data_IF_781356456730
#
_entry.id   IF_781356456730
#
_cell.length_a   1.000
_cell.length_b   1.000
_cell.length_c   1.000
_cell.angle_alpha   90.00
_cell.angle_beta   90.00
_cell.angle_gamma   90.00
#
_symmetry.space_group_name_H-M   'P 1'
#
loop_
_entity.id
_entity.type
_entity.pdbx_description
1 polymer ?
#
# COMPACT_ATOMS: atom_id res chain seq x y z
N UNK A 1 23.33 -46.44 3.52
CA UNK A 1 22.27 -46.24 4.96
C UNK A 1 21.98 -44.57 5.10
N UNK A 2 21.52 -43.75 6.07
CA UNK A 2 21.73 -42.60 6.38
C UNK A 2 22.24 -42.50 7.84
N UNK A 3 23.52 -41.88 7.69
CA UNK A 3 24.38 -41.24 8.49
C UNK A 3 23.57 -40.29 9.36
N UNK A 4 23.57 -40.51 10.89
CA UNK A 4 22.74 -40.34 12.18
C UNK A 4 23.74 -39.97 13.28
N UNK A 5 23.67 -38.97 13.86
CA UNK A 5 24.34 -38.29 14.94
C UNK A 5 23.14 -38.00 15.87
N UNK A 6 23.43 -38.39 17.19
CA UNK A 6 22.79 -37.95 18.27
C UNK A 6 23.93 -37.38 19.25
N UNK A 7 23.57 -36.24 19.96
CA UNK A 7 24.29 -35.62 20.54
C UNK A 7 23.90 -35.65 22.03
N UNK A 8 23.05 -36.00 22.41
CA UNK A 8 22.49 -36.46 24.24
C UNK A 8 21.79 -35.04 24.79
N UNK A 9 21.40 -35.21 26.23
CA UNK A 9 20.94 -33.98 26.70
C UNK A 9 21.61 -33.14 27.12
N UNK A 10 23.09 -33.20 27.57
CA UNK A 10 23.78 -32.16 27.55
C UNK A 10 24.62 -31.37 26.27
N UNK A 11 24.55 -29.75 26.57
CA UNK A 11 24.94 -28.69 25.46
C UNK A 11 26.21 -28.97 24.56
N UNK A 12 25.96 -29.83 23.51
CA UNK A 12 27.27 -30.15 22.73
C UNK A 12 28.14 -29.59 21.63
N UNK A 13 29.26 -29.19 21.81
CA UNK A 13 29.65 -28.47 20.32
C UNK A 13 30.31 -29.57 19.47
N UNK A 14 30.46 -29.16 18.11
CA UNK A 14 30.86 -30.13 17.06
C UNK A 14 30.76 -29.49 15.95
N UNK A 15 31.92 -30.73 15.21
CA UNK A 15 32.10 -30.34 13.91
C UNK A 15 31.63 -31.18 13.18
N UNK A 16 30.74 -31.85 12.04
CA UNK A 16 29.79 -32.76 10.95
C UNK A 16 30.61 -32.53 10.48
N UNK A 17 31.65 -33.64 9.58
CA UNK A 17 32.18 -33.38 8.36
C UNK A 17 31.40 -34.11 7.47
N UNK A 18 31.53 -34.33 6.47
CA UNK A 18 30.79 -34.52 5.15
C UNK A 18 29.87 -36.49 5.23
N UNK A 19 28.98 -36.09 4.73
CA UNK A 19 28.24 -37.33 5.25
C UNK A 19 27.42 -37.59 6.24
N UNK A 20 27.30 -37.04 6.65
CA UNK A 20 26.16 -37.03 8.11
C UNK A 20 24.71 -36.43 7.19
N UNK A 21 23.70 -37.02 7.62
CA UNK A 21 22.26 -36.79 6.65
C UNK A 21 21.46 -36.25 7.60
N UNK A 22 21.36 -36.81 9.06
CA UNK A 22 20.61 -36.22 10.27
C UNK A 22 21.42 -36.14 11.20
N UNK A 23 20.72 -34.78 11.68
CA UNK A 23 21.77 -34.48 13.63
C UNK A 23 20.09 -34.39 13.96
N UNK A 24 20.82 -35.13 15.59
CA UNK A 24 19.27 -34.69 16.30
C UNK A 24 20.27 -34.29 17.65
N UNK A 25 19.74 -33.29 18.44
CA UNK A 25 20.39 -32.23 19.31
C UNK A 25 18.98 -32.97 20.71
N UNK A 26 19.41 -32.75 21.62
CA UNK A 26 18.76 -32.99 22.69
C UNK A 26 18.55 -31.31 23.66
N UNK A 27 18.53 -31.63 24.71
CA UNK A 27 18.01 -30.51 25.93
C UNK A 27 18.99 -29.68 25.61
N UNK A 28 20.22 -29.99 26.02
CA UNK A 28 21.17 -28.49 26.16
C UNK A 28 21.19 -27.92 24.80
N UNK A 29 22.41 -26.76 25.27
CA UNK A 29 22.53 -25.84 24.02
C UNK A 29 23.73 -26.64 23.35
N UNK A 30 23.13 -27.06 21.67
CA UNK A 30 23.88 -27.64 20.50
C UNK A 30 24.59 -26.73 20.11
N UNK A 31 25.98 -26.57 19.59
CA UNK A 31 26.26 -25.89 18.45
C UNK A 31 26.91 -27.02 17.49
N UNK A 32 26.47 -26.52 15.95
CA UNK A 32 27.02 -27.69 15.07
C UNK A 32 27.53 -26.67 14.02
N UNK A 33 28.77 -27.40 14.00
CA UNK A 33 29.47 -26.49 12.77
C UNK A 33 29.63 -27.55 11.25
N UNK A 34 29.27 -27.35 10.13
CA UNK A 34 29.60 -28.52 8.78
C UNK A 34 30.83 -28.08 8.55
N UNK A 35 31.05 -29.17 7.79
CA UNK A 35 32.23 -29.58 6.93
C UNK A 35 32.47 -28.47 5.94
N UNK A 36 33.28 -28.16 5.19
CA UNK A 36 33.55 -27.32 3.88
C UNK A 36 32.79 -27.32 2.73
N UNK A 37 32.54 -29.05 2.42
CA UNK A 37 32.08 -29.19 1.29
C UNK A 37 29.88 -28.95 1.46
N UNK A 38 29.84 -29.27 0.04
CA UNK A 38 28.47 -28.76 -0.07
C UNK A 38 27.37 -30.30 1.04
N UNK A 39 26.71 -29.44 1.85
CA UNK A 39 25.83 -30.18 3.12
C UNK A 39 24.65 -30.47 2.89
N UNK A 40 24.14 -31.41 2.85
CA UNK A 40 22.62 -31.64 3.16
C UNK A 40 21.77 -32.52 4.12
N UNK A 41 21.80 -32.03 5.15
CA UNK A 41 21.42 -32.03 6.60
C UNK A 41 19.71 -31.67 7.00
N UNK A 42 19.16 -32.94 7.85
CA UNK A 42 17.72 -32.85 8.88
C UNK A 42 18.32 -32.64 10.22
N UNK A 43 17.98 -31.37 10.70
CA UNK A 43 18.21 -31.23 11.70
C UNK A 43 16.89 -31.21 13.09
N UNK A 44 17.48 -31.89 13.86
CA UNK A 44 16.50 -31.23 15.22
C UNK A 44 17.04 -31.07 16.66
N UNK A 45 16.38 -30.31 17.08
CA UNK A 45 16.86 -29.80 18.38
C UNK A 45 18.48 -29.22 17.96
N UNK A 46 19.19 -28.73 17.50
CA UNK A 46 20.20 -27.64 17.08
C UNK A 46 20.14 -26.09 17.41
N UNK A 47 20.68 -25.25 18.20
CA UNK A 47 20.21 -24.45 18.99
C UNK A 47 21.32 -23.19 17.98
N UNK A 48 22.65 -23.43 17.74
CA UNK A 48 23.49 -22.95 16.57
C UNK A 48 24.04 -23.81 15.69
N UNK A 49 23.68 -23.74 14.47
CA UNK A 49 24.20 -24.15 13.29
C UNK A 49 25.21 -23.39 12.17
N UNK A 50 26.39 -23.72 12.10
CA UNK A 50 27.21 -22.63 11.21
C UNK A 50 27.50 -23.62 9.68
N UNK A 51 26.89 -23.26 8.59
CA UNK A 51 27.72 -23.76 7.36
C UNK A 51 29.41 -24.06 7.38
N UNK A 52 29.83 -24.46 6.19
CA UNK A 52 30.92 -24.38 5.36
C UNK A 52 30.74 -23.39 4.35
N UNK A 53 31.87 -23.79 3.61
CA UNK A 53 32.15 -23.12 2.47
C UNK A 53 31.35 -23.40 0.93
N UNK A 54 30.96 -24.47 1.09
CA UNK A 54 29.75 -25.40 0.32
C UNK A 54 28.65 -25.22 0.06
N UNK A 55 27.83 -25.16 -0.79
CA UNK A 55 26.33 -25.02 -0.81
C UNK A 55 25.61 -25.84 0.25
N UNK A 56 24.98 -25.35 1.32
CA UNK A 56 24.51 -26.14 2.63
C UNK A 56 22.79 -25.96 2.54
N UNK A 57 22.43 -27.12 2.23
CA UNK A 57 21.00 -27.48 2.55
C UNK A 57 20.18 -27.99 3.31
N UNK A 58 19.51 -27.17 4.43
CA UNK A 58 19.30 -27.60 5.62
C UNK A 58 17.37 -27.68 5.76
N UNK A 59 17.35 -29.38 6.57
CA UNK A 59 15.66 -29.11 6.58
C UNK A 59 15.42 -29.03 8.02
N UNK A 60 14.91 -28.16 8.53
CA UNK A 60 14.29 -28.55 9.87
C UNK A 60 13.53 -29.46 9.94
N UNK A 61 13.88 -30.72 11.26
CA UNK A 61 12.51 -31.22 11.58
C UNK A 61 11.29 -30.91 11.87
N UNK A 62 10.52 -32.07 12.14
CA UNK A 62 9.04 -32.25 12.43
C UNK A 62 8.88 -31.78 14.03
N UNK A 63 9.88 -31.20 14.55
CA UNK A 63 9.66 -30.68 15.88
C UNK A 63 9.44 -28.98 15.68
N UNK A 64 8.81 -28.29 16.64
CA UNK A 64 9.34 -26.75 16.53
C UNK A 64 10.72 -26.75 16.90
N UNK A 65 11.59 -25.80 15.98
CA UNK A 65 12.64 -25.33 16.06
C UNK A 65 13.08 -23.87 16.62
N UNK A 66 13.97 -23.52 17.08
CA UNK A 66 14.43 -22.42 17.24
C UNK A 66 15.99 -22.55 17.37
N UNK A 67 16.61 -21.50 15.86
CA UNK A 67 17.91 -21.61 15.57
C UNK A 67 18.77 -20.63 15.20
N UNK A 68 19.77 -20.46 15.25
CA UNK A 68 20.49 -19.55 15.12
C UNK A 68 21.76 -19.87 14.00
N UNK A 69 21.60 -19.70 12.73
CA UNK A 69 22.29 -20.05 11.85
C UNK A 69 23.39 -19.14 11.13
N UNK A 70 23.95 -19.49 10.69
CA UNK A 70 25.38 -18.70 9.81
C UNK A 70 26.34 -19.27 8.48
N UNK A 71 25.59 -19.28 7.33
CA UNK A 71 26.84 -19.37 6.55
C UNK A 71 25.72 -20.65 5.70
N UNK A 72 24.86 -20.41 6.14
CA UNK A 72 23.26 -21.84 4.58
C UNK A 72 22.96 -20.86 3.79
N UNK A 73 23.08 -21.67 2.40
CA UNK A 73 22.65 -21.42 1.35
C UNK A 73 20.93 -21.37 1.46
N UNK A 74 20.37 -22.79 1.46
CA UNK A 74 19.16 -23.22 1.51
C UNK A 74 18.19 -23.63 3.04
N UNK A 75 17.43 -23.03 3.33
CA UNK A 75 16.72 -23.69 4.73
C UNK A 75 15.50 -23.99 4.12
N UNK A 76 14.98 -25.34 4.80
CA UNK A 76 13.85 -25.54 4.57
C UNK A 76 13.08 -25.68 6.22
N UNK A 77 11.80 -25.69 6.60
CA UNK A 77 11.54 -25.79 7.83
C UNK A 77 10.88 -26.76 7.38
N UNK A 78 10.01 -27.22 9.09
CA UNK A 78 9.35 -28.55 9.50
C UNK A 78 7.80 -28.53 9.39
N UNK A 79 7.31 -29.06 10.04
CA UNK A 79 6.08 -28.97 9.52
C UNK A 79 5.27 -28.17 11.06
N UNK A 80 6.15 -27.93 11.72
CA UNK A 80 5.61 -26.78 13.11
C UNK A 80 6.57 -25.64 13.24
N UNK A 81 6.22 -25.00 14.27
CA UNK A 81 6.61 -23.84 13.83
C UNK A 81 8.11 -23.18 13.90
N UNK A 82 8.79 -22.89 12.86
CA UNK A 82 10.21 -22.45 13.26
C UNK A 82 10.86 -20.91 13.14
N UNK A 83 11.69 -20.74 14.20
CA UNK A 83 12.00 -19.76 14.67
C UNK A 83 14.09 -19.77 14.06
N UNK A 84 14.02 -19.28 12.93
CA UNK A 84 15.38 -18.45 12.59
C UNK A 84 15.65 -17.39 12.82
N UNK A 85 16.85 -17.43 13.70
CA UNK A 85 17.93 -16.38 13.75
C UNK A 85 18.72 -16.60 12.35
N UNK A 86 19.21 -14.86 11.92
CA UNK A 86 20.83 -15.08 11.55
C UNK A 86 21.60 -14.54 11.91
N UNK A 87 23.27 -15.15 11.80
CA UNK A 87 24.39 -15.05 12.59
C UNK A 87 24.32 -13.29 12.40
N UNK A 88 25.89 -13.06 13.31
CA UNK A 88 26.26 -11.74 13.12
C UNK A 88 26.78 -11.07 12.10
N UNK A 89 27.38 -11.89 10.95
CA UNK A 89 27.58 -11.68 10.09
C UNK A 89 27.08 -11.61 8.58
N UNK A 90 25.66 -11.52 8.85
CA UNK A 90 24.51 -11.68 7.86
C UNK A 90 24.69 -12.52 6.97
N UNK A 91 23.66 -13.23 6.64
CA UNK A 91 23.71 -14.35 5.20
C UNK A 91 23.17 -14.16 3.88
N UNK A 92 23.35 -14.43 3.34
CA UNK A 92 22.38 -14.41 1.73
C UNK A 92 21.74 -15.92 1.89
N UNK A 93 20.60 -16.14 2.23
CA UNK A 93 20.14 -17.86 1.64
C UNK A 93 18.79 -17.40 1.28
N UNK A 94 18.55 -18.76 0.35
CA UNK A 94 17.10 -19.32 0.64
C UNK A 94 16.39 -19.69 1.65
N UNK A 95 15.03 -19.10 1.96
CA UNK A 95 14.22 -20.00 3.20
C UNK A 95 12.57 -20.16 2.74
N UNK A 96 12.42 -21.33 3.16
CA UNK A 96 11.00 -21.78 2.82
C UNK A 96 10.46 -22.23 3.89
N UNK A 97 9.11 -22.29 4.19
CA UNK A 97 8.73 -23.22 5.63
C UNK A 97 8.84 -23.00 6.49
N UNK A 98 9.17 -21.42 6.99
CA UNK A 98 9.91 -20.87 8.11
C UNK A 98 9.27 -19.69 8.52
N UNK A 99 8.47 -19.72 9.78
CA UNK A 99 7.30 -18.96 10.12
C UNK A 99 7.93 -17.72 10.56
N UNK A 100 9.32 -18.03 11.16
CA UNK A 100 9.81 -16.67 11.98
C UNK A 100 11.34 -16.32 11.58
N UNK A 101 11.86 -14.97 10.76
CA UNK A 101 12.79 -14.99 10.70
C UNK A 101 13.31 -13.81 11.37
N UNK A 102 14.64 -14.08 12.17
CA UNK A 102 15.19 -12.68 12.97
C UNK A 102 16.55 -12.48 12.59
N UNK A 103 16.68 -11.55 11.75
CA UNK A 103 18.21 -10.95 10.82
C UNK A 103 19.30 -10.59 12.75
N UNK A 104 20.20 -10.58 12.09
CA UNK A 104 21.32 -10.44 12.82
C UNK A 104 21.49 -9.17 12.99
N UNK A 105 23.23 -8.42 12.96
CA UNK A 105 23.57 -7.28 12.87
C UNK A 105 24.49 -7.06 11.67
N UNK A 106 24.12 -8.29 10.77
CA UNK A 106 25.37 -8.06 9.34
C UNK A 106 23.74 -7.94 8.58
N UNK A 107 24.52 -7.84 7.46
CA UNK A 107 23.65 -7.99 5.62
C UNK A 107 22.75 -8.99 5.84
N UNK A 108 21.55 -8.88 6.11
CA UNK A 108 20.81 -10.17 5.64
C UNK A 108 19.85 -10.10 4.11
N UNK A 109 20.09 -11.00 3.71
CA UNK A 109 19.10 -11.68 2.00
C UNK A 109 18.48 -12.42 1.96
N UNK A 110 17.60 -12.74 2.14
CA UNK A 110 16.38 -13.88 2.27
C UNK A 110 15.68 -13.68 0.99
N UNK A 111 15.90 -14.74 0.20
CA UNK A 111 15.11 -15.31 -0.83
C UNK A 111 13.71 -16.46 -0.25
N UNK A 112 12.96 -15.89 -0.54
CA UNK A 112 11.40 -16.70 -0.16
C UNK A 112 11.99 -17.73 -1.43
N UNK A 113 11.65 -19.12 -0.97
CA UNK A 113 11.39 -20.23 -1.65
C UNK A 113 10.20 -20.69 -2.76
N UNK A 114 10.40 -21.33 -3.90
CA UNK A 114 9.18 -21.38 -4.66
C UNK A 114 7.94 -21.89 -4.34
N UNK A 115 7.74 -21.74 -2.89
CA UNK A 115 6.05 -22.08 -2.98
C UNK A 115 5.73 -21.04 -2.10
N UNK A 116 4.27 -20.62 -2.22
CA UNK A 116 3.81 -18.96 -1.43
C UNK A 116 4.47 -19.29 0.55
N UNK A 117 4.77 -18.32 0.49
CA UNK A 117 5.14 -18.39 1.90
C UNK A 117 4.47 -16.96 2.95
N UNK A 118 4.28 -17.63 4.03
CA UNK A 118 3.95 -16.35 5.09
C UNK A 118 5.09 -16.50 6.61
N UNK A 119 5.75 -15.72 6.15
CA UNK A 119 6.73 -15.28 7.10
C UNK A 119 6.84 -13.87 8.26
N UNK A 120 6.64 -14.04 9.39
CA UNK A 120 7.35 -12.68 10.27
C UNK A 120 8.57 -12.62 10.37
N UNK A 121 8.87 -11.18 10.11
CA UNK A 121 10.59 -11.03 9.94
C UNK A 121 10.98 -9.87 11.03
N UNK A 122 11.95 -9.77 11.46
CA UNK A 122 12.42 -8.41 11.96
C UNK A 122 14.28 -8.26 11.24
N UNK A 123 14.69 -7.56 11.58
CA UNK A 123 15.91 -7.13 11.34
C UNK A 123 16.82 -7.44 9.74
N UNK A 124 15.84 -8.43 8.99
CA UNK A 124 16.28 -8.50 7.63
C UNK A 124 16.28 -7.37 6.24
N UNK A 125 17.39 -7.39 5.87
CA UNK A 125 17.65 -6.00 5.36
C UNK A 125 17.00 -6.18 4.33
N UNK A 126 16.85 -7.21 2.91
CA UNK A 126 16.76 -7.68 1.78
C UNK A 126 16.11 -8.91 1.93
N UNK A 127 14.31 -8.72 1.46
CA UNK A 127 13.52 -10.09 1.19
C UNK A 127 13.68 -9.91 -0.28
N UNK A 128 13.81 -11.15 -1.08
CA UNK A 128 13.62 -11.39 -2.18
C UNK A 128 12.29 -12.54 -1.87
N UNK A 129 10.77 -11.97 -3.23
CA UNK A 129 9.94 -13.24 -2.74
C UNK A 129 10.23 -14.49 -3.99
N UNK A 130 9.58 -15.41 -3.83
CA UNK A 130 9.59 -16.54 -4.97
C UNK A 130 8.42 -16.51 -5.77
N UNK A 131 8.76 -18.33 -6.71
CA UNK A 131 7.65 -18.14 -7.45
C UNK A 131 6.03 -18.90 -6.58
N UNK A 132 5.67 -17.65 -5.90
CA UNK A 132 4.33 -18.16 -5.16
C UNK A 132 3.99 -17.14 -4.96
N UNK A 133 2.65 -16.89 -3.96
CA UNK A 133 2.31 -15.84 -3.33
C UNK A 133 2.82 -15.81 -2.05
N UNK A 134 3.49 -14.77 -1.57
CA UNK A 134 4.55 -14.09 -0.82
C UNK A 134 3.57 -13.40 0.12
N UNK A 135 3.76 -13.53 1.74
CA UNK A 135 3.06 -12.23 2.54
C UNK A 135 4.18 -12.48 3.79
N UNK A 136 4.81 -11.26 3.74
CA UNK A 136 5.65 -11.03 4.67
C UNK A 136 5.18 -10.09 5.60
N UNK A 137 5.37 -10.42 7.12
CA UNK A 137 4.65 -9.69 8.13
C UNK A 137 5.79 -9.35 8.84
N UNK A 138 5.83 -7.85 8.99
CA UNK A 138 6.87 -7.28 9.75
C UNK A 138 6.39 -7.26 11.21
N UNK A 139 7.72 -7.22 12.45
CA UNK A 139 7.75 -8.07 13.74
C UNK A 139 7.14 -6.75 14.21
N UNK A 140 7.21 -6.93 15.39
CA UNK A 140 6.58 -6.35 16.29
C UNK A 140 7.77 -4.54 16.89
N UNK A 141 8.67 -4.46 16.38
CA UNK A 141 9.62 -2.99 16.30
C UNK A 141 9.81 -2.53 14.99
N UNK A 142 9.90 -1.47 14.74
CA UNK A 142 10.03 -0.50 13.45
C UNK A 142 10.99 -1.65 12.49
N UNK A 143 10.87 -1.91 11.63
CA UNK A 143 11.77 -2.35 10.69
C UNK A 143 11.55 -1.64 9.46
N UNK A 144 12.99 -1.63 8.63
CA UNK A 144 13.91 -1.22 7.89
C UNK A 144 13.98 -2.27 7.07
N UNK A 145 13.15 -2.45 5.57
CA UNK A 145 13.71 -3.73 4.49
C UNK A 145 13.40 -3.55 3.27
N UNK A 146 14.15 -4.14 2.44
CA UNK A 146 14.11 -3.66 1.11
C UNK A 146 13.37 -5.29 0.62
N UNK A 147 12.15 -4.94 0.38
CA UNK A 147 11.41 -5.68 -0.52
C UNK A 147 11.55 -5.81 -2.13
N UNK A 148 12.13 -6.75 -2.56
CA UNK A 148 12.59 -7.13 -4.34
C UNK A 148 11.78 -8.08 -4.81
N UNK A 149 11.55 -7.85 -5.61
CA UNK A 149 10.63 -8.71 -6.91
C UNK A 149 10.04 -9.84 -6.19
N UNK A 150 9.05 -10.42 -6.15
CA UNK A 150 8.00 -11.51 -6.02
C UNK A 150 7.33 -11.50 -4.43
N UNK A 151 7.51 -10.60 -3.60
CA UNK A 151 6.56 -10.03 -2.84
C UNK A 151 5.37 -9.54 -3.32
N UNK A 152 3.98 -10.31 -3.31
CA UNK A 152 3.23 -9.70 -2.88
C UNK A 152 2.55 -9.02 -2.04
N UNK A 153 2.27 -9.51 -0.78
CA UNK A 153 1.77 -8.58 0.65
C UNK A 153 2.93 -8.47 1.63
N UNK A 154 2.77 -7.03 1.93
CA UNK A 154 3.71 -6.64 3.06
C UNK A 154 2.89 -6.05 4.77
N UNK A 155 2.65 -6.31 5.64
CA UNK A 155 1.69 -5.97 6.45
C UNK A 155 3.10 -5.53 7.39
N UNK A 156 2.84 -4.22 7.91
CA UNK A 156 3.43 -3.89 8.86
C UNK A 156 2.95 -4.05 10.56
N UNK A 157 4.05 -4.01 11.30
CA UNK A 157 3.75 -4.87 12.44
C UNK A 157 3.44 -3.46 13.62
N UNK A 158 3.89 -3.53 14.84
CA UNK A 158 4.27 -2.34 15.68
C UNK A 158 5.79 -1.32 15.62
N UNK A 159 5.59 0.03 15.99
CA UNK A 159 6.56 0.91 15.50
C UNK A 159 6.68 1.45 14.05
N UNK A 160 7.68 2.43 13.52
CA UNK A 160 7.53 2.72 12.30
C UNK A 160 8.05 1.66 11.61
N UNK A 161 7.56 1.36 10.36
CA UNK A 161 8.10 0.57 9.47
C UNK A 161 8.44 1.21 8.12
N UNK A 162 9.81 0.95 7.31
CA UNK A 162 10.20 1.47 6.49
C UNK A 162 10.35 0.45 5.54
N UNK A 163 9.78 0.19 4.58
CA UNK A 163 9.85 -0.36 3.42
C UNK A 163 10.26 0.48 1.85
N UNK A 164 11.52 0.13 1.25
CA UNK A 164 11.84 0.47 0.05
C UNK A 164 11.95 -0.95 -1.08
N UNK A 165 10.97 -0.80 -2.45
CA UNK A 165 10.79 -1.65 -3.50
C UNK A 165 11.84 -1.81 -4.25
N UNK A 166 11.81 -2.77 -4.74
CA UNK A 166 12.88 -3.26 -5.95
C UNK A 166 12.87 -2.58 -6.98
N UNK A 167 13.95 -2.85 -7.70
CA UNK A 167 13.86 -1.91 -9.42
C UNK A 167 13.07 -2.79 -10.29
N UNK A 168 12.10 -2.12 -11.03
CA UNK A 168 11.44 -3.37 -12.01
C UNK A 168 10.06 -2.85 -11.31
N UNK A 169 8.87 -2.43 -12.09
CA UNK A 169 7.72 -2.83 -11.76
C UNK A 169 7.21 -3.55 -10.62
N UNK A 170 7.13 -3.25 -9.33
CA UNK A 170 6.14 -3.90 -7.82
C UNK A 170 4.87 -3.76 -8.31
N UNK A 171 4.43 -4.63 -8.25
CA UNK A 171 2.69 -4.56 -7.67
C UNK A 171 2.63 -5.42 -6.50
N UNK A 172 2.14 -4.45 -5.44
CA UNK A 172 2.20 -4.82 -3.84
C UNK A 172 0.77 -4.57 -3.36
N UNK A 173 0.33 -5.91 -2.41
CA UNK A 173 -0.91 -4.90 -1.41
C UNK A 173 -0.13 -4.93 -0.41
N UNK A 174 -0.01 -3.20 0.79
CA UNK A 174 0.11 -3.09 1.41
C UNK A 174 -0.71 -2.68 2.43
N UNK A 175 -0.36 -3.04 4.38
CA UNK A 175 -0.79 -2.46 5.15
C UNK A 175 0.25 -2.52 6.36
N UNK A 176 0.13 -1.15 7.17
CA UNK A 176 0.45 -0.72 8.37
C UNK A 176 2.16 -0.18 7.88
N UNK A 177 2.41 0.33 6.85
CA UNK A 177 3.65 0.84 6.81
C UNK A 177 3.37 1.93 6.47
N UNK A 178 4.42 2.48 7.78
CA UNK A 178 4.47 3.92 7.72
C UNK A 178 5.16 4.90 6.48
N UNK A 179 6.92 4.07 5.51
CA UNK A 179 7.39 5.21 4.84
C UNK A 179 7.74 3.98 4.05
N UNK A 180 7.39 4.32 2.57
CA UNK A 180 7.14 3.56 1.55
C UNK A 180 8.29 4.21 -0.03
N UNK A 181 9.38 3.30 -0.16
CA UNK A 181 10.09 4.17 -1.50
C UNK A 181 9.99 3.55 -2.23
N UNK A 182 9.46 3.58 -3.64
CA UNK A 182 9.21 2.81 -5.07
C UNK A 182 11.03 2.74 -5.63
N UNK A 183 11.03 1.90 -6.41
CA UNK A 183 12.14 1.62 -7.17
C UNK A 183 12.56 2.47 -8.55
N UNK A 184 13.25 1.88 -10.06
CA UNK A 184 12.94 2.41 -11.09
C UNK A 184 11.96 1.71 -10.93
N UNK A 185 10.43 2.01 -12.23
CA UNK A 185 9.91 0.77 -13.01
C UNK A 185 8.42 1.65 -12.84
N UNK A 186 7.29 0.79 -13.04
CA UNK A 186 6.21 1.70 -12.31
C UNK A 186 5.93 0.83 -11.54
N UNK A 187 5.41 1.59 -10.20
CA UNK A 187 5.14 0.67 -9.08
C UNK A 187 3.36 1.16 -8.85
N UNK A 188 2.94 0.19 -8.80
CA UNK A 188 0.99 -0.34 -8.18
C UNK A 188 1.01 -0.85 -7.39
N UNK A 189 0.95 0.03 -6.06
CA UNK A 189 0.90 -0.08 -4.57
C UNK A 189 -1.06 -0.30 -4.56
N UNK A 190 -1.40 -0.93 -3.36
CA UNK A 190 -2.74 -1.32 -3.25
C UNK A 190 -3.08 -1.27 -1.77
N UNK A 191 -3.13 -0.59 -0.81
CA UNK A 191 -3.72 -0.12 0.26
C UNK A 191 -4.55 -1.06 0.99
N UNK A 192 -4.76 -1.82 1.97
CA UNK A 192 -5.75 -2.98 2.62
C UNK A 192 -6.63 -1.81 3.10
N UNK A 193 -7.55 -2.39 3.92
CA UNK A 193 -9.03 -2.28 4.87
C UNK A 193 -8.74 -1.58 5.91
N UNK A 194 -7.32 -1.17 6.34
CA UNK A 194 -6.86 -0.77 7.41
C UNK A 194 -6.40 1.18 7.31
N UNK A 195 -7.00 1.91 8.03
CA UNK A 195 -6.17 3.31 7.46
C UNK A 195 -4.55 3.66 7.90
N UNK A 196 -4.12 4.02 7.14
CA UNK A 196 -2.59 4.29 7.44
C UNK A 196 -2.31 6.03 7.20
N UNK A 197 -1.09 5.90 8.01
CA UNK A 197 -0.37 7.59 8.15
C UNK A 197 1.26 7.10 6.86
N UNK A 198 1.00 7.48 6.12
CA UNK A 198 2.26 7.02 5.19
C UNK A 198 2.63 8.05 4.51
N UNK A 199 4.50 8.17 4.50
CA UNK A 199 5.17 9.01 3.08
C UNK A 199 5.72 8.03 2.31
N UNK A 200 4.90 8.12 1.08
CA UNK A 200 5.38 7.97 -0.06
C UNK A 200 6.53 8.68 -1.23
N UNK A 201 7.24 7.70 -1.52
CA UNK A 201 7.94 8.51 -2.88
C UNK A 201 8.29 7.61 -3.74
N UNK A 202 8.66 8.05 -5.66
CA UNK A 202 9.00 6.82 -6.27
C UNK A 202 7.67 6.03 -6.76
N UNK A 203 6.55 6.19 -6.26
CA UNK A 203 5.73 5.39 -6.60
C UNK A 203 4.18 6.03 -7.61
N UNK A 204 4.26 5.37 -9.06
CA UNK A 204 3.55 5.73 -9.95
C UNK A 204 2.08 5.35 -9.76
N UNK A 205 1.82 4.24 -8.74
CA UNK A 205 0.21 4.30 -8.70
C UNK A 205 0.00 4.29 -7.46
N UNK A 206 -0.95 4.44 -6.71
CA UNK A 206 -1.08 4.03 -5.04
C UNK A 206 -2.95 3.91 -5.12
N UNK A 207 -3.25 3.29 -4.67
CA UNK A 207 -5.38 2.56 -4.60
C UNK A 207 -5.11 2.16 -3.55
N UNK A 208 -6.41 3.68 -2.75
CA UNK A 208 -6.33 3.88 -1.47
C UNK A 208 -7.65 2.13 -0.97
N UNK A 209 -7.65 2.22 0.10
CA UNK A 209 -8.30 1.25 0.59
C UNK A 209 -9.98 1.33 1.11
N UNK A 210 -10.41 0.56 1.80
CA UNK A 210 -11.77 1.19 2.51
C UNK A 210 -11.06 1.89 3.81
N UNK A 211 -10.21 2.00 4.14
CA UNK A 211 -9.67 2.66 5.35
C UNK A 211 -9.65 3.88 5.01
N UNK A 212 -9.40 4.88 6.12
CA UNK A 212 -9.45 6.48 5.50
C UNK A 212 -7.79 6.87 5.88
N UNK A 213 -7.22 6.98 4.84
CA UNK A 213 -5.59 7.09 4.86
C UNK A 213 -5.16 8.27 4.83
N UNK A 214 -3.80 8.83 5.24
CA UNK A 214 -3.36 9.97 4.76
C UNK A 214 -1.81 10.01 4.64
N UNK A 215 -2.11 10.06 3.37
CA UNK A 215 -0.71 9.84 2.50
C UNK A 215 0.30 11.33 2.40
N UNK A 216 1.42 11.08 2.12
CA UNK A 216 2.02 12.33 2.16
C UNK A 216 3.37 11.71 0.83
N UNK A 217 3.22 12.41 -0.26
CA UNK A 217 3.87 11.99 -1.15
C UNK A 217 5.20 13.24 -1.09
N UNK A 218 6.13 12.88 -1.01
CA UNK A 218 7.47 13.64 -0.62
C UNK A 218 8.47 13.40 -1.70
N UNK A 219 8.06 12.88 -2.99
CA UNK A 219 9.12 13.53 -4.69
C UNK A 219 8.56 12.00 -5.20
N UNK A 220 9.32 12.32 -6.49
CA UNK A 220 8.87 11.30 -7.80
C UNK A 220 8.34 12.57 -9.02
N UNK A 221 8.13 11.85 -9.93
CA UNK A 221 7.96 12.42 -10.90
C UNK A 221 6.65 12.46 -11.31
N UNK A 222 5.57 12.41 -10.59
CA UNK A 222 4.27 12.26 -10.19
C UNK A 222 3.85 11.09 -9.15
N UNK A 223 2.67 11.13 -8.73
CA UNK A 223 1.64 10.02 -8.67
C UNK A 223 0.30 10.19 -9.07
N UNK A 224 -0.57 8.68 -9.45
CA UNK A 224 -1.97 8.40 -9.68
C UNK A 224 -2.68 7.93 -8.75
N UNK A 225 -2.74 8.78 -7.35
CA UNK A 225 -3.81 7.95 -6.52
C UNK A 225 -5.06 7.82 -6.87
N UNK A 226 -5.42 6.56 -6.30
CA UNK A 226 -6.99 6.14 -6.46
C UNK A 226 -7.33 6.70 -5.11
N UNK A 227 -8.34 7.21 -4.80
CA UNK A 227 -8.96 7.86 -3.54
C UNK A 227 -10.21 6.84 -3.19
N UNK A 228 -9.93 6.61 -1.39
CA UNK A 228 -10.91 6.01 -0.64
C UNK A 228 -11.95 6.64 0.26
N UNK A 229 -12.41 6.50 0.77
CA UNK A 229 -13.53 7.24 1.73
C UNK A 229 -12.66 8.18 2.48
N UNK A 230 -12.72 9.70 2.57
CA UNK A 230 -12.10 10.21 4.06
C UNK A 230 -10.80 10.53 3.93
N UNK A 231 -10.22 9.67 2.34
CA UNK A 231 -8.40 10.15 2.54
C UNK A 231 -8.05 11.43 2.51
N UNK A 232 -6.76 11.43 2.94
CA UNK A 232 -5.86 13.01 2.94
C UNK A 232 -4.77 12.79 2.26
N UNK A 233 -4.87 13.39 0.87
CA UNK A 233 -3.12 13.43 0.52
C UNK A 233 -2.16 14.68 0.05
N UNK A 234 -1.38 14.67 0.83
CA UNK A 234 -0.24 15.90 0.58
C UNK A 234 0.14 15.41 -0.63
N UNK A 235 0.67 16.52 -1.94
CA UNK A 235 1.17 16.35 -2.62
C UNK A 235 2.56 17.25 -2.36
N UNK A 236 3.55 16.35 -3.40
CA UNK A 236 4.98 17.24 -3.17
C UNK A 236 4.82 18.37 -4.43
N UNK A 237 5.41 19.69 -3.79
CA UNK A 237 5.86 20.74 -4.53
C UNK A 237 6.77 20.63 -6.01
N UNK A 238 6.63 19.77 -6.70
CA UNK A 238 7.17 19.51 -7.85
C UNK A 238 7.24 19.41 -9.16
N UNK A 239 7.26 19.55 -9.72
CA UNK A 239 7.05 19.28 -11.37
C UNK A 239 6.14 18.51 -11.91
N UNK A 240 5.96 17.32 -11.65
CA UNK A 240 5.81 15.93 -11.60
C UNK A 240 4.04 16.01 -11.79
N UNK A 241 3.29 15.35 -13.41
CA UNK A 241 1.31 15.43 -13.17
C UNK A 241 1.45 14.69 -11.97
N UNK A 242 1.10 15.26 -10.62
CA UNK A 242 0.01 14.31 -9.62
C UNK A 242 -1.46 14.52 -10.43
N UNK A 243 -2.30 12.72 -9.88
CA UNK A 243 -3.67 12.50 -10.28
C UNK A 243 -4.44 12.00 -9.51
N UNK A 244 -5.28 12.84 -9.12
CA UNK A 244 -5.92 12.34 -8.05
C UNK A 244 -7.44 11.65 -8.63
N UNK A 245 -7.90 10.38 -8.63
CA UNK A 245 -8.55 9.53 -9.35
C UNK A 245 -10.24 9.01 -8.63
N UNK A 246 -10.85 9.55 -9.00
CA UNK A 246 -12.28 8.67 -8.61
C UNK A 246 -12.69 7.97 -9.20
N UNK A 247 -12.82 6.73 -8.77
CA UNK A 247 -13.12 5.65 -9.75
C UNK A 247 -14.52 5.34 -9.90
N UNK A 248 -15.23 5.36 -8.73
CA UNK A 248 -16.31 5.62 -8.48
C UNK A 248 -17.49 6.63 -7.13
N UNK A 249 -18.10 7.38 -7.40
CA UNK A 249 -18.56 8.14 -6.30
C UNK A 249 -18.88 7.45 -4.78
N UNK A 250 -19.66 6.04 -4.94
CA UNK A 250 -19.58 5.65 -3.96
C UNK A 250 -18.60 4.87 -3.27
N UNK A 251 -17.59 4.98 -3.35
CA UNK A 251 -15.96 4.89 -2.50
C UNK A 251 -16.05 6.31 -1.72
N UNK A 252 -16.73 7.01 -2.27
CA UNK A 252 -16.83 8.37 -1.24
C UNK A 252 -18.29 8.49 -0.36
N UNK A 253 -18.39 8.86 1.19
CA UNK A 253 -19.68 9.17 1.53
C UNK A 253 -20.88 9.01 0.70
N UNK A 254 -22.46 9.02 0.98
CA UNK A 254 -23.48 8.74 0.22
C UNK A 254 -23.62 10.45 -0.13
N UNK A 255 -24.62 10.60 -0.80
CA UNK A 255 -25.43 12.12 -1.30
C UNK A 255 -25.88 12.30 0.58
N UNK A 256 -25.94 13.40 0.47
CA UNK A 256 -26.31 14.67 2.02
C UNK A 256 -24.90 13.99 3.15
N UNK A 257 -24.01 13.81 2.51
CA UNK A 257 -22.83 13.48 4.13
C UNK A 257 -21.83 14.38 3.45
N UNK A 258 -21.31 15.42 4.32
CA UNK A 258 -20.03 16.02 4.55
C UNK A 258 -19.11 15.89 5.08
N UNK A 259 -19.10 14.32 5.20
CA UNK A 259 -17.69 13.97 5.59
C UNK A 259 -17.19 12.71 4.63
N UNK A 260 -16.48 11.82 4.92
CA UNK A 260 -15.84 10.51 4.05
C UNK A 260 -15.06 11.01 2.06
N UNK A 261 -15.22 12.46 2.12
CA UNK A 261 -14.49 13.22 1.24
C UNK A 261 -13.11 13.32 0.90
N UNK A 262 -12.69 13.46 0.10
CA UNK A 262 -11.04 12.98 0.00
C UNK A 262 -10.42 14.33 -0.07
N UNK A 263 -9.68 14.60 1.32
CA UNK A 263 -8.99 16.20 1.29
C UNK A 263 -7.63 15.58 0.78
N UNK A 264 -7.24 17.35 -0.28
CA UNK A 264 -5.43 17.17 -1.06
C UNK A 264 -5.44 18.46 -0.98
N UNK A 265 -3.85 18.59 -0.85
CA UNK A 265 -3.47 19.46 -0.40
C UNK A 265 -2.04 19.99 -0.70
N UNK A 266 -1.00 20.83 -1.52
CA UNK A 266 -0.20 21.27 -2.64
C UNK A 266 -0.77 20.65 -4.01
N UNK A 267 -1.61 20.63 -4.64
CA UNK A 267 -2.39 20.30 -5.94
C UNK A 267 -2.30 21.62 -6.68
N UNK A 268 -1.86 21.26 -7.66
CA UNK A 268 -0.50 22.48 -8.68
C UNK A 268 -1.97 22.70 -9.90
N UNK A 269 -3.11 23.26 -9.77
CA UNK A 269 -4.12 23.39 -11.30
C UNK A 269 -3.12 24.06 -12.33
N UNK A 270 -3.54 23.30 -13.25
CA UNK A 270 -3.25 23.34 -14.91
C UNK A 270 -1.79 22.36 -14.90
N UNK A 271 -1.41 21.71 -13.64
CA UNK A 271 -0.14 20.90 -13.67
C UNK A 271 -0.98 19.49 -13.41
N UNK A 272 -1.37 19.54 -12.35
CA UNK A 272 -1.87 18.31 -11.90
C UNK A 272 -3.42 17.81 -12.42
N UNK A 273 -3.93 16.57 -12.60
CA UNK A 273 -5.50 16.56 -12.66
C UNK A 273 -6.26 15.62 -11.38
N UNK A 274 -7.43 15.83 -11.61
CA UNK A 274 -8.77 14.98 -11.33
C UNK A 274 -9.24 14.46 -11.93
N UNK A 275 -9.23 12.78 -12.11
CA UNK A 275 -9.64 11.84 -13.00
C UNK A 275 -10.77 11.46 -12.44
N UNK A 276 -12.07 11.55 -13.31
CA UNK A 276 -12.62 10.02 -13.48
C UNK A 276 -12.93 9.14 -14.25
N UNK A 277 -12.77 7.81 -13.30
CA UNK A 277 -12.65 6.45 -13.93
C UNK A 277 -13.16 5.67 -13.69
N UNK A 278 -13.82 4.52 -14.27
CA UNK A 278 -14.90 3.43 -13.91
C UNK A 278 -16.17 3.74 -13.86
N UNK A 279 -16.88 3.69 -12.88
CA UNK A 279 -18.35 3.94 -12.82
C UNK A 279 -19.01 6.01 -12.53
N UNK A 280 -17.79 6.15 -12.23
CA UNK A 280 -17.30 7.85 -11.63
C UNK A 280 -17.55 8.55 -13.19
N UNK A 281 -16.55 7.61 -13.90
CA UNK A 281 -16.69 8.65 -15.86
C UNK A 281 -17.97 8.47 -16.15
N UNK A 282 -18.58 6.75 -16.29
CA UNK A 282 -20.12 6.62 -16.78
C UNK A 282 -20.69 7.67 -16.21
N UNK A 283 -21.23 7.83 -14.84
CA UNK A 283 -21.80 8.99 -14.05
C UNK A 283 -22.01 10.07 -14.59
N UNK A 284 -20.79 10.56 -15.27
CA UNK A 284 -20.46 11.94 -15.58
C UNK A 284 -20.40 12.22 -16.58
N UNK A 285 -20.18 11.18 -17.79
CA UNK A 285 -20.36 11.32 -19.29
C UNK A 285 -21.66 10.71 -19.31
N UNK A 286 -22.71 11.78 -19.21
CA UNK A 286 -24.03 10.99 -19.67
C UNK A 286 -24.33 11.24 -21.06
N UNK A 287 -23.52 11.77 -21.73
CA UNK A 287 -24.20 11.64 -23.34
C UNK A 287 -23.24 10.77 -24.37
N UNK A 288 -22.30 10.17 -23.65
CA UNK A 288 -21.42 8.75 -23.72
C UNK A 288 -20.65 9.29 -24.77
N UNK A 289 -19.95 10.58 -24.82
CA UNK A 289 -19.49 10.94 -25.73
C UNK A 289 -17.51 10.81 -25.90
N UNK A 290 -17.51 10.56 -24.83
CA UNK A 290 -15.90 10.14 -23.91
C UNK A 290 -15.68 11.79 -23.93
N UNK A 291 -16.09 12.83 -23.51
CA UNK A 291 -16.08 13.94 -22.91
C UNK A 291 -17.15 14.66 -21.74
N UNK A 292 -16.07 15.84 -21.39
CA UNK A 292 -16.98 16.47 -20.19
C UNK A 292 -17.89 18.12 -21.17
N UNK A 293 -18.78 17.68 -20.99
CA UNK A 293 -19.94 18.89 -21.54
C UNK A 293 -19.61 20.28 -19.97
N UNK A 294 -18.71 21.44 -20.34
CA UNK A 294 -18.45 22.01 -19.63
C UNK A 294 -19.24 23.20 -19.26
N UNK A 295 -19.47 24.30 -18.04
CA UNK A 295 -19.76 25.45 -18.67
C UNK A 295 -19.15 26.26 -17.23
N UNK A 296 -19.23 27.22 -17.20
CA UNK A 296 -19.30 28.37 -16.25
C UNK A 296 -20.90 29.03 -15.61
N UNK A 297 -21.16 29.19 -14.85
CA UNK A 297 -22.21 29.57 -14.08
C UNK A 297 -22.51 30.40 -12.69
N UNK A 298 -22.92 31.74 -12.56
CA UNK A 298 -23.62 32.06 -11.13
C UNK A 298 -25.24 31.36 -10.66
N UNK A 299 -24.81 32.05 -9.47
CA UNK A 299 -26.43 31.24 -8.70
C UNK A 299 -27.25 31.66 -9.52
N UNK A 300 -28.19 30.67 -9.43
CA UNK A 300 -29.28 30.25 -9.82
C UNK A 300 -29.32 29.96 -11.11
N UNK A 301 -28.23 29.78 -12.07
CA UNK A 301 -27.71 29.33 -13.16
C UNK A 301 -27.38 28.04 -14.12
N UNK A 302 -26.73 27.13 -13.10
CA UNK A 302 -26.43 26.12 -13.18
C UNK A 302 -27.42 25.19 -13.92
N UNK A 303 -26.79 24.70 -15.12
CA UNK A 303 -28.08 23.68 -16.17
C UNK A 303 -27.38 22.50 -15.97
N UNK A 304 -28.47 21.65 -15.08
CA UNK A 304 -27.86 20.40 -15.12
C UNK A 304 -28.34 19.46 -15.69
N UNK A 305 -29.23 19.75 -17.32
CA UNK A 305 -29.50 18.66 -17.90
C UNK A 305 -28.57 18.32 -19.01
N UNK A 306 -27.51 19.84 -19.24
CA UNK A 306 -27.00 19.43 -20.32
C UNK A 306 -25.91 19.52 -20.31
N UNK A 307 -25.31 20.05 -18.87
CA UNK A 307 -23.31 20.29 -18.76
C UNK A 307 -23.05 19.02 -17.39
N UNK A 308 -21.73 18.19 -17.87
CA UNK A 308 -21.47 17.43 -16.90
C UNK A 308 -20.59 18.21 -16.07
N UNK A 309 -20.15 18.84 -16.13
CA UNK A 309 -19.62 19.61 -15.15
C UNK A 309 -19.86 21.01 -15.37
N UNK A 310 -19.80 22.18 -14.43
CA UNK A 310 -19.65 23.35 -14.21
C UNK A 310 -19.47 23.72 -12.83
N UNK A 311 -18.18 24.76 -13.63
CA UNK A 311 -17.71 25.76 -12.47
C UNK A 311 -18.80 27.16 -12.08
N UNK A 312 -18.61 27.23 -10.80
CA UNK A 312 -19.48 27.94 -10.30
C UNK A 312 -18.68 29.56 -10.20
N UNK A 313 -19.03 30.53 -11.06
CA UNK A 313 -18.41 31.89 -10.93
C UNK A 313 -18.94 32.55 -9.57
N UNK A 314 -19.83 32.31 -8.59
CA UNK A 314 -20.05 32.73 -7.07
C UNK A 314 -19.47 31.60 -6.29
N UNK A 315 -18.99 32.61 -5.62
CA UNK A 315 -17.70 32.15 -4.64
C UNK A 315 -18.85 31.70 -3.63
N UNK A 316 -18.18 30.76 -2.91
CA UNK A 316 -19.12 30.45 -1.47
C UNK A 316 -18.57 30.96 0.11
N UNK A 317 -19.56 31.51 0.40
CA UNK A 317 -19.34 32.68 1.61
C UNK A 317 -19.66 31.59 2.40
N UNK A 318 -17.88 31.44 2.97
CA UNK A 318 -17.58 30.69 4.25
C UNK A 318 -17.09 29.08 3.74
N UNK A 319 -17.43 28.22 4.59
CA UNK A 319 -17.09 26.64 4.54
C UNK A 319 -17.31 25.84 3.17
N UNK A 320 -16.29 25.13 2.54
CA UNK A 320 -16.90 24.45 1.29
C UNK A 320 -17.80 23.03 2.35
N UNK A 321 -17.18 22.70 3.49
CA UNK A 321 -17.51 21.69 4.43
C UNK A 321 -18.44 21.41 5.46
N UNK A 322 -18.98 22.86 5.47
CA UNK A 322 -19.97 23.06 6.78
C UNK A 322 -21.29 22.21 6.96
N UNK A 323 -22.21 22.10 7.80
CA UNK A 323 -23.31 21.35 8.47
C UNK A 323 -23.97 21.38 6.83
N UNK A 324 -24.51 20.39 6.21
CA UNK A 324 -25.07 19.89 5.08
C UNK A 324 -25.03 20.66 3.73
N UNK A 325 -23.57 21.27 3.77
CA UNK A 325 -23.40 22.01 2.92
C UNK A 325 -23.94 23.19 2.37
N UNK A 326 -24.78 23.89 3.46
CA UNK A 326 -25.34 24.89 3.39
C UNK A 326 -24.46 26.42 2.50
N UNK A 327 -23.59 26.60 2.93
CA UNK A 327 -22.87 27.65 2.09
C UNK A 327 -22.54 27.24 0.55
N UNK A 328 -22.55 25.82 0.04
CA UNK A 328 -22.05 26.18 -0.80
C UNK A 328 -23.94 25.93 -1.90
N UNK A 329 -24.71 25.15 -1.25
CA UNK A 329 -26.21 25.12 -1.55
C UNK A 329 -26.62 26.58 -1.33
N UNK A 330 -26.59 27.45 -0.83
CA UNK A 330 -26.55 29.22 -1.04
C UNK A 330 -25.79 29.50 -2.57
N UNK A 331 -24.25 29.06 -2.92
CA UNK A 331 -23.86 29.72 -3.56
C UNK A 331 -24.74 29.07 -4.88
N UNK A 332 -24.64 28.20 -5.16
CA UNK A 332 -25.20 27.11 -6.05
C UNK A 332 -27.13 28.04 -6.56
N UNK A 333 -27.29 27.83 -5.58
CA UNK A 333 -28.82 28.76 -5.51
C UNK A 333 -29.76 27.57 -6.65
N UNK A 334 -31.13 27.78 -7.27
CA UNK A 334 -31.69 27.41 -7.66
C UNK A 334 -31.17 26.36 -9.20
N UNK A 335 -31.50 25.28 -9.61
CA UNK A 335 -31.17 24.21 -10.77
C UNK A 335 -31.63 24.87 -12.27
N UNK A 336 -31.04 25.07 -13.31
CA UNK A 336 -32.29 25.11 -14.68
C UNK A 336 -31.73 24.02 -15.24
N UNK A 337 -33.08 23.37 -16.10
CA UNK A 337 -33.16 22.23 -16.95
C UNK A 337 -32.98 21.24 -16.21
N UNK A 338 -33.30 21.16 -15.03
CA UNK A 338 -34.04 20.36 -14.05
C UNK A 338 -34.76 18.97 -14.34
N UNK A 339 -35.29 17.69 -13.92
CA UNK A 339 -35.56 16.66 -14.17
C UNK A 339 -35.20 15.60 -13.49
N UNK A 340 -35.95 14.32 -12.55
CA UNK A 340 -35.91 13.97 -11.50
C UNK A 340 -35.10 13.05 -11.92
N UNK A 341 -33.94 12.75 -10.97
CA UNK A 341 -32.87 12.09 -11.46
C UNK A 341 -31.30 12.73 -12.00
N UNK A 342 -31.89 14.13 -12.69
CA UNK A 342 -30.88 15.16 -13.32
C UNK A 342 -29.35 15.12 -12.60
N UNK A 343 -28.37 14.92 -12.90
CA UNK A 343 -26.98 14.88 -12.08
C UNK A 343 -26.03 15.82 -12.97
N UNK A 344 -25.10 16.54 -12.12
CA UNK A 344 -23.70 17.38 -12.57
C UNK A 344 -22.98 17.46 -11.49
N UNK A 345 -21.80 17.37 -12.31
CA UNK A 345 -20.85 17.85 -11.11
C UNK A 345 -20.36 19.54 -11.20
N UNK A 346 -20.26 19.93 -10.03
CA UNK A 346 -20.13 21.31 -9.38
C UNK A 346 -18.91 21.48 -8.97
N UNK A 347 -17.75 22.66 -9.66
CA UNK A 347 -16.62 22.95 -8.93
C UNK A 347 -17.26 23.83 -8.30
N UNK A 348 -17.23 24.30 -7.01
CA UNK A 348 -17.39 25.54 -6.36
C UNK A 348 -15.56 26.32 -5.67
N UNK A 349 -15.64 27.14 -5.14
CA UNK A 349 -14.47 27.53 -4.39
C UNK A 349 -15.03 28.41 -3.53
N UNK A 350 -14.62 29.06 -2.06
CA UNK A 350 -14.12 29.74 -1.31
C UNK A 350 -13.34 30.96 -1.57
N UNK A 351 -12.78 30.92 -2.51
CA UNK A 351 -11.63 31.88 -3.03
C UNK A 351 -10.30 31.72 -2.64
N UNK A 352 -10.16 30.72 -2.08
CA UNK A 352 -8.69 30.07 -2.00
C UNK A 352 -8.83 28.27 -1.90
N UNK A 353 -9.48 28.21 -1.54
CA UNK A 353 -9.52 26.26 -1.94
C UNK A 353 -11.20 26.13 -2.93
N UNK A 354 -10.92 24.50 -3.12
CA UNK A 354 -12.12 24.29 -4.28
C UNK A 354 -12.45 23.05 -3.57
N UNK A 355 -13.94 22.74 -3.49
CA UNK A 355 -14.59 21.82 -3.65
C UNK A 355 -15.12 21.35 -5.25
N UNK A 356 -15.24 19.78 -5.25
CA UNK A 356 -15.90 18.87 -6.17
C UNK A 356 -16.81 18.59 -5.76
N UNK A 357 -18.29 18.70 -6.12
CA UNK A 357 -19.42 18.51 -5.63
C UNK A 357 -19.97 17.31 -6.89
N UNK A 358 -20.90 16.33 -6.48
CA UNK A 358 -21.73 15.62 -7.35
C UNK A 358 -23.21 16.38 -6.73
N UNK A 359 -23.96 16.95 -7.89
CA UNK A 359 -25.07 17.22 -7.24
C UNK A 359 -25.95 16.26 -8.42
N UNK A 360 -27.34 15.83 -7.58
CA UNK A 360 -28.53 15.02 -8.19
C UNK A 360 -29.46 15.69 -7.90
N UNK A 361 -29.90 15.92 -8.60
CA UNK A 361 -31.47 16.58 -8.28
C UNK A 361 -32.64 15.12 -8.72
N UNK A 362 -32.96 14.85 -7.14
CA UNK A 362 -33.71 13.45 -7.36
C UNK A 362 -35.18 13.83 -7.25
N UNK A 363 -35.34 14.82 -7.12
CA UNK A 363 -37.26 14.93 -7.16
C UNK A 363 -38.04 15.49 -8.50
N UNK A 364 -36.68 16.47 -9.16
CA UNK A 364 -36.93 17.18 -10.77
C UNK A 364 -37.55 18.63 -9.87
N UNK A 365 -37.54 19.15 -8.80
CA UNK A 365 -38.02 20.22 -8.54
C UNK A 365 -37.19 22.01 -8.81
N UNK A 366 -35.79 21.56 -8.80
CA UNK A 366 -34.79 22.34 -9.29
C UNK A 366 -34.52 23.08 -8.22
N UNK A 367 -34.94 22.42 -6.81
CA UNK A 367 -34.16 23.39 -5.84
C UNK A 367 -32.86 22.22 -5.32
N UNK A 368 -32.37 22.58 -4.69
CA UNK A 368 -30.92 21.38 -3.92
C UNK A 368 -31.24 21.03 -2.59
N UNK A 369 -31.53 20.37 -2.03
CA UNK A 369 -31.69 20.00 -0.86
C UNK A 369 -30.30 19.21 -0.55
N UNK A 370 -29.81 19.21 1.09
CA UNK A 370 -28.88 18.49 1.52
C UNK A 370 -28.70 17.45 1.16
N UNK A 371 -29.90 16.37 0.86
CA UNK A 371 -29.43 15.07 0.48
C UNK A 371 -29.39 14.64 -0.91
N UNK A 372 -29.12 16.00 -1.81
CA UNK A 372 -28.99 15.88 -3.13
C UNK A 372 -27.20 15.97 -3.22
N UNK A 373 -26.48 16.51 -2.45
CA UNK A 373 -25.42 16.72 -2.96
C UNK A 373 -24.31 15.73 -1.55
N UNK A 374 -23.52 15.29 -3.06
CA UNK A 374 -21.97 14.71 -2.39
C UNK A 374 -20.60 15.27 -2.27
N UNK A 375 -20.09 15.76 -1.54
CA UNK A 375 -18.85 16.12 -1.30
C UNK A 375 -17.78 15.19 -1.98
N UNK A 376 -16.72 15.25 -3.36
CA UNK A 376 -16.30 14.17 -3.45
C UNK A 376 -14.89 14.62 -2.85
N UNK A 377 -14.31 15.77 -3.01
CA UNK A 377 -13.50 16.16 -2.86
C UNK A 377 -13.34 17.55 -2.50
N UNK A 378 -11.78 17.92 -1.61
CA UNK A 378 -11.36 19.84 -1.00
C UNK A 378 -10.24 19.93 -1.67
N UNK A 379 -9.84 20.32 -2.74
CA UNK A 379 -8.55 20.79 -2.52
C UNK A 379 -7.94 21.84 -1.87
N UNK A 380 -7.51 22.22 -0.97
CA UNK A 380 -7.04 23.23 0.16
C UNK A 380 -5.91 23.86 -0.58
N UNK A 381 -5.78 25.38 -0.60
CA UNK A 381 -4.93 26.41 -0.88
C UNK A 381 -4.81 26.08 -2.53
N UNK A 382 -5.88 25.33 -3.18
CA UNK A 382 -5.93 25.62 -4.46
C UNK A 382 -7.43 26.03 -5.23
N UNK A 383 -7.45 27.22 -5.92
CA UNK A 383 -8.75 27.21 -7.14
C UNK A 383 -8.45 26.65 -8.44
N UNK A 384 -9.39 25.23 -8.70
CA UNK A 384 -9.32 24.33 -9.80
C UNK A 384 -9.84 25.30 -10.67
N UNK A 385 -9.51 24.70 -12.05
CA UNK A 385 -10.52 24.97 -13.38
C UNK A 385 -10.63 24.30 -13.81
N UNK A 386 -11.63 24.49 -15.01
CA UNK A 386 -12.25 22.96 -15.39
C UNK A 386 -11.40 22.04 -16.45
N UNK A 387 -10.17 22.92 -16.53
CA UNK A 387 -9.12 21.58 -17.63
C UNK A 387 -8.22 21.11 -16.26
N UNK A 388 -8.54 20.78 -15.14
CA UNK A 388 -7.76 19.96 -13.97
C UNK A 388 -9.00 18.35 -13.79
N UNK A 389 -10.18 19.09 -14.08
CA UNK A 389 -10.96 17.82 -14.38
C UNK A 389 -11.43 16.81 -15.98
N UNK A 390 -10.86 15.80 -15.96
CA UNK A 390 -10.98 15.30 -17.06
C UNK A 390 -11.82 13.65 -17.19
N UNK A 391 -12.03 12.96 -18.02
CA UNK A 391 -12.18 11.76 -17.86
C UNK A 391 -10.88 10.73 -17.96
N UNK A 392 -10.34 9.79 -17.22
CA UNK A 392 -9.57 9.03 -17.41
C UNK A 392 -9.42 7.92 -18.37
#
# INVERSE_FOLDING_TARGET
GSDLVILGDTGVTMRAEGGVEIIVGGAGNDIVSLGDGGNTVLLRGIETLTGGTGNDAITLGDTPNTVTVAGIDSLTGGANTDIVFTGPAGVTMTASGVEFLVGGAGSDVVTLGAAGNTVITRGIDTMIGGAGSDLVILGDTGVTMRAEGGVEIIVGGSGSDIVSLGDGGNTVLLRGIETLTGGTGNDVITLGNTGVTMSVSGIETLIGGSGTDAITVTGGSGIRFQAGTGDSLSLASGSGTDTVVYSSFTDISALGANTGFVSVSNFQSGTDKVELTGTARTTADKNGDASLSTASAATNGVNIGSNELVSLTSVVSGSLTDASLASFRSALGTLTNSSAGASTLVLANNGTSSGLYQVVDTNGDGQVAATEVRLLGVYNGTVLSLSDINLG
#
